data_IF_228075985019
#
_entry.id   IF_228075985019
#
_cell.length_a   1.000
_cell.length_b   1.000
_cell.length_c   1.000
_cell.angle_alpha   90.00
_cell.angle_beta   90.00
_cell.angle_gamma   90.00
#
_symmetry.space_group_name_H-M   'P 1'
#
loop_
_entity.id
_entity.type
_entity.pdbx_description
1 polymer ?
#
# COMPACT_ATOMS: atom_id res chain seq x y z
N UNK A 1 -30.10 -2.23 10.12
CA UNK A 1 -29.55 -1.22 10.93
C UNK A 1 -28.98 0.07 10.26
N UNK A 2 -29.05 0.74 9.91
CA UNK A 2 -28.04 1.64 8.99
C UNK A 2 -26.66 2.09 9.83
N UNK A 3 -25.78 1.36 8.91
CA UNK A 3 -24.20 1.35 9.54
C UNK A 3 -23.27 2.49 9.96
N UNK A 4 -24.32 3.65 9.55
CA UNK A 4 -23.65 4.86 9.35
C UNK A 4 -23.75 5.82 11.03
N UNK A 5 -24.80 4.85 11.95
CA UNK A 5 -24.90 5.60 13.38
C UNK A 5 -23.52 5.61 14.52
N UNK A 6 -22.50 5.01 14.08
CA UNK A 6 -21.57 4.99 14.72
C UNK A 6 -19.72 4.88 14.06
N UNK A 7 -18.67 5.32 14.51
CA UNK A 7 -17.36 4.84 13.83
C UNK A 7 -17.25 3.20 13.76
N UNK A 8 -16.48 3.01 12.87
CA UNK A 8 -15.77 1.62 13.02
C UNK A 8 -14.81 1.88 13.82
N UNK A 9 -15.20 0.86 14.49
CA UNK A 9 -14.06 -0.10 16.11
C UNK A 9 -12.83 -0.75 15.11
N UNK A 10 -11.61 -0.13 15.15
CA UNK A 10 -10.40 -0.26 14.48
C UNK A 10 -9.97 -1.40 15.63
N UNK A 11 -9.06 -2.65 15.72
CA UNK A 11 -7.60 -2.87 16.51
C UNK A 11 -6.64 -3.16 15.82
N UNK A 12 -5.36 -2.76 16.28
CA UNK A 12 -3.99 -2.55 15.70
C UNK A 12 -3.43 -3.84 16.27
N UNK A 13 -2.50 -4.55 15.43
CA UNK A 13 -1.20 -5.31 15.34
C UNK A 13 0.00 -4.86 14.99
N UNK A 14 0.76 -5.24 15.40
CA UNK A 14 2.24 -4.28 15.82
C UNK A 14 1.80 -2.36 15.63
N UNK A 15 2.75 -1.74 15.38
CA UNK A 15 3.09 -0.55 15.53
C UNK A 15 3.25 0.23 16.86
N UNK A 16 3.80 -0.63 17.93
CA UNK A 16 3.58 -0.11 19.25
C UNK A 16 5.50 0.66 19.06
N UNK A 17 5.26 1.29 20.41
CA UNK A 17 6.58 2.90 20.57
C UNK A 17 7.99 1.74 20.01
N UNK A 18 8.10 3.18 19.20
CA UNK A 18 9.50 2.93 18.55
C UNK A 18 9.16 2.51 17.26
N UNK A 19 8.31 2.22 16.52
CA UNK A 19 7.41 2.16 15.42
C UNK A 19 7.14 3.19 14.67
N UNK A 20 7.79 3.59 13.09
CA UNK A 20 7.43 4.63 12.42
C UNK A 20 5.98 4.40 12.31
N UNK A 21 5.65 2.98 11.12
CA UNK A 21 4.26 3.45 10.15
C UNK A 21 3.12 2.81 10.92
N UNK A 22 3.32 2.49 12.15
CA UNK A 22 2.11 2.37 12.71
C UNK A 22 1.56 3.59 13.64
N UNK A 23 1.99 4.68 13.60
CA UNK A 23 2.02 5.88 13.84
C UNK A 23 1.18 6.87 12.91
N UNK A 24 1.34 6.01 11.83
CA UNK A 24 0.81 6.45 10.14
C UNK A 24 -0.37 6.09 10.16
N UNK A 25 -0.46 5.03 9.93
CA UNK A 25 -1.93 4.37 10.09
C UNK A 25 -2.84 4.78 11.21
N UNK A 26 -2.33 4.91 12.06
CA UNK A 26 -3.36 5.59 13.42
C UNK A 26 -3.80 7.54 12.86
N UNK A 27 -2.53 8.10 12.67
CA UNK A 27 -3.05 9.63 12.11
C UNK A 27 -4.13 9.55 10.84
N UNK A 28 -3.76 8.77 9.73
CA UNK A 28 -5.03 8.12 8.56
C UNK A 28 -6.12 8.05 8.56
N UNK A 29 -6.41 6.81 9.60
CA UNK A 29 -7.35 6.17 10.19
C UNK A 29 -8.59 7.71 11.06
N UNK A 30 -7.61 7.86 11.82
CA UNK A 30 -8.69 9.15 12.47
C UNK A 30 -8.65 10.23 11.47
N UNK A 31 -8.15 10.80 10.77
CA UNK A 31 -8.30 12.17 9.97
C UNK A 31 -9.68 12.26 9.19
N UNK A 32 -10.31 11.27 8.94
CA UNK A 32 -11.74 11.44 7.89
C UNK A 32 -12.63 11.60 9.92
N UNK A 33 -12.43 10.94 10.34
CA UNK A 33 -13.43 10.92 11.74
C UNK A 33 -14.62 9.43 12.23
N UNK A 34 -13.84 8.69 11.10
CA UNK A 34 -14.96 7.36 10.61
C UNK A 34 -14.29 6.56 11.82
N UNK A 35 -13.18 6.78 11.90
CA UNK A 35 -12.56 4.91 12.56
C UNK A 35 -11.89 5.39 14.08
N UNK A 36 -12.64 4.73 15.13
CA UNK A 36 -12.23 4.90 16.70
C UNK A 36 -11.21 3.43 16.75
N UNK A 37 -10.03 3.32 17.08
CA UNK A 37 -8.88 3.00 18.05
C UNK A 37 -9.21 2.32 18.82
N UNK A 38 -9.91 1.14 19.03
CA UNK A 38 -10.11 0.96 20.68
C UNK A 38 -9.59 -0.53 20.95
N UNK A 39 -8.62 -1.29 20.48
CA UNK A 39 -7.79 -2.86 20.44
C UNK A 39 -6.63 -2.67 19.96
N UNK A 40 -5.74 -3.35 21.05
CA UNK A 40 -4.29 -3.55 20.42
C UNK A 40 -3.53 -4.25 20.63
N UNK A 41 -2.41 -5.41 19.93
CA UNK A 41 -1.53 -6.39 20.23
C UNK A 41 0.01 -5.23 19.55
N UNK A 42 0.57 -4.50 20.24
CA UNK A 42 1.45 -3.77 19.42
C UNK A 42 2.69 -3.43 19.42
N UNK A 43 3.26 -5.13 19.91
CA UNK A 43 4.39 -5.39 20.17
C UNK A 43 4.69 -7.01 20.83
N UNK A 44 5.50 -8.11 20.51
CA UNK A 44 5.78 -8.80 20.85
C UNK A 44 6.06 -8.79 22.71
N UNK A 45 6.67 -7.62 23.02
CA UNK A 45 6.70 -7.56 24.57
C UNK A 45 5.61 -6.47 24.51
N UNK A 46 4.87 -7.73 25.78
CA UNK A 46 3.37 -7.20 26.19
C UNK A 46 3.45 -5.51 27.21
N UNK A 47 4.59 -5.72 27.39
CA UNK A 47 4.88 -3.82 28.40
C UNK A 47 4.83 -3.17 27.67
N UNK A 48 5.68 -3.18 26.38
CA UNK A 48 5.48 -2.00 25.37
C UNK A 48 3.65 -1.89 24.68
N UNK A 49 3.04 -2.90 24.90
CA UNK A 49 1.98 -3.03 24.20
C UNK A 49 1.41 -2.26 25.26
N UNK A 50 1.32 -2.21 26.63
CA UNK A 50 0.49 -1.63 27.84
C UNK A 50 0.52 -0.24 27.77
N UNK A 51 2.23 0.11 27.51
CA UNK A 51 2.65 1.60 27.28
C UNK A 51 1.92 2.42 26.29
N UNK A 52 2.06 1.28 25.11
CA UNK A 52 1.91 2.52 23.70
C UNK A 52 0.22 2.36 23.73
N UNK A 53 -0.49 1.32 24.73
CA UNK A 53 -2.12 1.72 25.01
C UNK A 53 -2.40 2.89 25.92
N UNK A 54 -1.84 2.80 26.70
CA UNK A 54 -1.89 3.80 27.75
C UNK A 54 -1.69 5.29 27.25
N UNK A 55 -0.78 5.37 26.49
CA UNK A 55 -0.26 6.80 25.41
C UNK A 55 -1.73 6.78 24.38
N UNK A 56 -2.13 6.05 24.10
CA UNK A 56 -3.39 6.05 23.28
C UNK A 56 -4.79 6.12 23.85
N UNK A 57 -4.38 6.32 24.96
CA UNK A 57 -6.14 5.97 25.74
C UNK A 57 -6.43 5.40 25.57
N UNK A 58 -6.29 3.95 25.48
CA UNK A 58 -7.08 2.48 25.46
C UNK A 58 -7.51 1.76 27.08
N UNK A 59 -8.12 0.86 26.96
CA UNK A 59 -8.55 0.40 27.91
C UNK A 59 -7.79 -0.79 28.31
N UNK A 60 -7.41 -0.93 29.23
CA UNK A 60 -5.86 -1.66 29.97
C UNK A 60 -6.37 -3.21 29.21
N UNK A 61 -7.74 -3.70 29.31
CA UNK A 61 -8.12 -4.69 29.05
C UNK A 61 -8.53 -5.07 27.91
N UNK A 62 -7.79 -4.36 26.70
CA UNK A 62 -7.61 -3.65 25.52
C UNK A 62 -6.78 -3.87 24.49
N UNK A 63 -5.62 -3.96 25.96
CA UNK A 63 -4.33 -4.17 25.35
C UNK A 63 -3.48 -5.87 25.58
N UNK A 64 -3.62 -6.71 24.49
CA UNK A 64 -3.57 -7.92 24.59
C UNK A 64 -2.47 -8.16 24.47
N UNK A 65 -1.58 -9.46 24.71
CA UNK A 65 -0.39 -9.73 24.95
C UNK A 65 -0.29 -10.57 23.27
N UNK A 66 -1.14 -11.01 22.72
CA UNK A 66 -1.01 -11.87 21.62
C UNK A 66 -1.85 -11.10 20.50
N UNK A 67 -1.82 -11.31 19.42
CA UNK A 67 -2.53 -11.23 18.13
C UNK A 67 -3.98 -12.32 18.49
N UNK A 68 -3.26 -13.52 18.12
CA UNK A 68 -4.33 -14.65 18.91
C UNK A 68 -5.07 -14.33 19.76
N UNK A 69 -4.95 -14.03 21.14
CA UNK A 69 -5.37 -13.66 22.15
C UNK A 69 -6.28 -12.40 21.98
N UNK A 70 -6.20 -11.48 21.13
CA UNK A 70 -6.69 -10.01 21.14
C UNK A 70 -7.87 -11.01 19.76
N UNK A 71 -7.59 -11.75 18.59
CA UNK A 71 -8.76 -12.14 17.95
C UNK A 71 -10.02 -13.06 18.53
N UNK A 72 -9.12 -13.57 19.53
CA UNK A 72 -10.41 -14.59 20.14
C UNK A 72 -11.35 -13.74 21.30
N UNK A 73 -10.91 -12.77 22.14
CA UNK A 73 -11.08 -12.08 23.15
C UNK A 73 -12.47 -11.14 22.59
N UNK A 74 -11.86 -10.70 20.78
CA UNK A 74 -12.79 -9.32 20.22
C UNK A 74 -13.85 -10.26 19.86
N UNK A 75 -13.56 -11.56 19.06
CA UNK A 75 -14.55 -12.67 18.75
C UNK A 75 -16.06 -12.82 19.92
N UNK A 76 -15.58 -12.60 20.98
CA UNK A 76 -16.21 -13.13 22.10
C UNK A 76 -17.17 -11.73 22.10
N UNK A 77 -17.07 -10.51 22.41
CA UNK A 77 -17.87 -9.79 22.62
C UNK A 77 -18.56 -9.54 21.79
N UNK A 78 -20.52 -9.06 22.14
CA UNK A 78 -21.30 -8.81 21.26
C UNK A 78 -20.79 -7.72 20.69
N UNK A 79 -21.17 -7.67 18.96
CA UNK A 79 -21.67 -7.04 18.08
C UNK A 79 -20.81 -5.52 18.23
N UNK A 80 -21.72 -4.64 19.31
CA UNK A 80 -21.37 -3.73 19.70
C UNK A 80 -20.23 -3.06 20.42
N UNK A 81 -19.71 -4.12 20.81
CA UNK A 81 -18.33 -3.87 21.57
C UNK A 81 -17.33 -4.42 20.84
N UNK A 82 -17.08 -5.13 20.02
CA UNK A 82 -15.49 -5.52 19.50
C UNK A 82 -15.29 -4.60 18.32
N UNK A 83 -13.89 -5.52 17.75
CA UNK A 83 -13.70 -4.38 16.91
C UNK A 83 -14.60 -4.87 15.35
N UNK A 84 -14.23 -4.09 14.59
CA UNK A 84 -15.17 -4.29 13.02
C UNK A 84 -13.69 -4.83 12.30
N UNK A 85 -12.53 -4.28 12.46
CA UNK A 85 -11.41 -4.69 11.35
C UNK A 85 -10.18 -4.53 11.98
N UNK A 86 -9.58 -5.31 11.70
CA UNK A 86 -8.07 -5.10 12.23
C UNK A 86 -7.12 -4.27 11.54
N UNK A 87 -5.91 -3.50 11.69
CA UNK A 87 -4.67 -2.81 10.83
C UNK A 87 -3.54 -3.87 11.23
N UNK A 88 -2.82 -3.88 10.05
CA UNK A 88 -1.86 -5.29 10.75
C UNK A 88 -0.75 -3.99 10.04
N UNK A 89 0.33 -3.94 10.65
CA UNK A 89 1.93 -2.95 11.12
C UNK A 89 2.75 -3.39 11.11
N UNK A 90 3.19 -4.96 10.86
CA UNK A 90 3.77 -5.50 11.25
C UNK A 90 5.24 -6.21 10.53
N UNK A 91 6.49 -6.86 10.16
CA UNK A 91 7.19 -6.94 9.65
C UNK A 91 6.57 -8.02 8.95
N UNK A 92 7.17 -8.34 7.44
CA UNK A 92 6.04 -8.63 6.20
C UNK A 92 6.08 -10.05 6.79
N UNK A 93 6.63 -11.11 7.70
CA UNK A 93 6.54 -12.20 7.53
C UNK A 93 5.87 -12.48 8.65
N UNK A 94 5.03 -11.63 9.46
CA UNK A 94 4.08 -12.29 10.36
C UNK A 94 2.59 -11.41 9.51
N UNK A 95 2.62 -11.31 8.61
CA UNK A 95 1.65 -10.50 8.03
C UNK A 95 0.45 -11.72 7.46
N UNK A 96 1.00 -12.87 6.52
CA UNK A 96 0.00 -13.75 6.33
C UNK A 96 -1.05 -14.52 7.65
N UNK A 97 -0.04 -14.87 8.95
CA UNK A 97 -1.13 -15.46 9.51
C UNK A 97 -1.52 -14.73 10.90
N UNK A 98 -0.98 -13.31 11.20
CA UNK A 98 -1.95 -12.50 11.81
C UNK A 98 -3.58 -12.23 10.52
N UNK A 99 -3.14 -12.18 9.67
CA UNK A 99 -4.65 -11.66 8.44
C UNK A 99 -5.43 -12.84 8.33
N UNK A 100 -5.34 -14.21 8.15
CA UNK A 100 -5.49 -15.82 8.25
C UNK A 100 -6.35 -15.97 9.52
N UNK A 101 -5.55 -15.23 10.91
CA UNK A 101 -6.19 -15.52 11.73
C UNK A 101 -7.18 -14.49 12.08
N UNK A 102 -7.49 -13.35 11.60
CA UNK A 102 -8.76 -12.10 12.14
C UNK A 102 -9.62 -12.43 11.06
N UNK A 103 -9.44 -13.02 9.62
CA UNK A 103 -10.27 -13.42 8.60
C UNK A 103 -11.33 -14.61 9.15
N UNK A 104 -10.22 -15.56 9.76
CA UNK A 104 -11.04 -16.82 10.48
C UNK A 104 -11.93 -16.57 11.54
N UNK A 105 -11.57 -15.40 12.10
CA UNK A 105 -12.41 -14.94 13.65
C UNK A 105 -13.18 -13.58 13.04
N UNK A 106 -13.50 -13.94 12.13
CA UNK A 106 -14.74 -13.05 11.27
C UNK A 106 -14.50 -11.65 11.10
N UNK A 107 -13.47 -10.84 11.10
CA UNK A 107 -13.04 -9.65 11.31
C UNK A 107 -12.22 -8.97 9.77
N UNK A 108 -12.85 -7.73 9.61
CA UNK A 108 -12.09 -7.48 8.44
C UNK A 108 -10.69 -6.87 8.41
N UNK A 109 -9.88 -6.83 7.64
CA UNK A 109 -8.34 -6.44 7.76
C UNK A 109 -8.02 -5.49 6.81
N UNK A 110 -7.05 -4.38 6.91
CA UNK A 110 -6.33 -3.48 6.49
C UNK A 110 -5.11 -4.05 6.57
N UNK A 111 -4.46 -4.15 5.68
CA UNK A 111 -2.50 -4.90 5.83
C UNK A 111 -1.44 -3.70 5.17
N UNK A 112 -0.60 -3.41 6.18
CA UNK A 112 0.37 -3.13 5.06
C UNK A 112 1.44 -4.07 4.14
N UNK A 113 1.53 -3.19 3.34
CA UNK A 113 2.16 -4.16 2.18
C UNK A 113 4.22 -4.56 2.45
N UNK A 114 4.53 -5.35 1.95
CA UNK A 114 4.05 -6.42 0.85
C UNK A 114 2.79 -7.37 1.45
N UNK A 115 1.68 -7.81 0.89
CA UNK A 115 0.98 -8.00 1.88
C UNK A 115 1.39 -9.36 2.43
N UNK A 116 1.91 -10.46 1.72
CA UNK A 116 2.78 -11.12 2.93
C UNK A 116 4.30 -11.59 2.69
N UNK A 117 5.05 -12.81 2.66
CA UNK A 117 6.59 -13.07 2.90
C UNK A 117 6.47 -13.88 1.71
N UNK A 118 5.96 -14.80 1.14
CA UNK A 118 5.77 -15.48 0.36
C UNK A 118 4.65 -15.15 -0.59
N UNK A 119 4.67 -15.67 -2.43
CA UNK A 119 4.12 -15.83 -3.29
C UNK A 119 2.92 -16.78 -2.95
N UNK A 120 3.65 -17.82 -2.53
CA UNK A 120 2.76 -19.21 -2.34
C UNK A 120 1.69 -18.60 -0.92
N UNK A 121 2.02 -18.06 0.12
CA UNK A 121 0.99 -17.62 1.47
C UNK A 121 0.33 -16.23 0.72
N UNK A 122 0.55 -15.89 -0.58
CA UNK A 122 -0.23 -14.53 -1.47
C UNK A 122 -1.12 -15.34 -1.90
N UNK A 123 -1.24 -16.62 -2.71
CA UNK A 123 -2.22 -17.34 -3.01
C UNK A 123 -3.28 -17.75 -2.39
N UNK A 124 -2.58 -18.50 -0.92
CA UNK A 124 -3.82 -18.95 0.17
C UNK A 124 -4.46 -17.75 0.51
N UNK A 125 -3.72 -16.87 0.71
CA UNK A 125 -4.69 -15.68 1.29
C UNK A 125 -5.45 -14.96 0.30
N UNK A 126 -5.31 -14.91 -0.72
CA UNK A 126 -6.42 -14.67 -1.96
C UNK A 126 -7.91 -16.06 -1.70
N UNK A 127 -7.61 -17.32 -1.78
CA UNK A 127 -8.69 -18.13 -1.51
C UNK A 127 -9.57 -17.88 0.00
N UNK A 128 -8.79 -17.37 0.81
CA UNK A 128 -9.25 -17.13 2.35
C UNK A 128 -9.82 -16.17 2.37
N UNK A 129 -9.91 -14.94 1.86
CA UNK A 129 -10.50 -13.77 1.67
C UNK A 129 -11.92 -13.76 0.76
N UNK A 130 -11.65 -14.70 -0.82
CA UNK A 130 -12.67 -15.18 -1.24
C UNK A 130 -13.75 -16.00 -0.51
N UNK A 131 -13.52 -16.96 0.28
CA UNK A 131 -14.02 -18.10 0.98
C UNK A 131 -14.33 -17.39 2.30
N UNK A 132 -14.07 -16.03 3.10
CA UNK A 132 -14.70 -15.30 3.62
C UNK A 132 -15.71 -14.40 4.14
N UNK A 133 -15.39 -13.77 2.21
CA UNK A 133 -16.45 -12.82 1.43
C UNK A 133 -16.12 -11.43 2.67
N UNK A 134 -14.87 -11.40 3.40
CA UNK A 134 -14.47 -9.97 4.18
C UNK A 134 -13.69 -9.20 3.47
N UNK A 135 -13.82 -8.12 3.93
CA UNK A 135 -13.04 -7.21 2.63
C UNK A 135 -11.54 -7.32 3.89
N UNK A 136 -10.58 -7.02 2.55
CA UNK A 136 -9.16 -7.13 3.05
C UNK A 136 -8.89 -5.78 2.07
N UNK A 137 -8.38 -4.65 2.67
CA UNK A 137 -7.76 -3.27 1.95
C UNK A 137 -6.05 -3.74 2.50
N UNK A 138 -5.12 -3.11 1.06
CA UNK A 138 -3.51 -3.17 0.86
C UNK A 138 -3.20 -1.72 1.12
N UNK A 139 -2.76 -1.59 1.62
CA UNK A 139 -1.79 0.01 2.36
C UNK A 139 -0.84 0.74 0.85
N UNK A 140 -1.17 0.22 -0.46
CA UNK A 140 -0.11 0.67 -1.40
C UNK A 140 -0.85 2.46 -1.16
N UNK A 141 -0.83 3.10 -0.79
CA UNK A 141 -1.36 4.26 0.07
C UNK A 141 -1.07 6.28 -1.34
N UNK A 142 -0.06 5.35 -2.09
CA UNK A 142 0.10 6.14 -3.54
C UNK A 142 -1.28 6.49 -4.08
N UNK A 143 -1.94 5.37 -4.79
CA UNK A 143 -2.89 5.48 -5.50
C UNK A 143 -3.69 6.33 -4.69
N UNK A 144 -3.81 6.77 -3.29
CA UNK A 144 -5.16 7.71 -2.29
C UNK A 144 -4.78 8.77 -2.51
N UNK A 145 -3.73 9.09 -3.70
CA UNK A 145 -3.55 10.84 -3.83
C UNK A 145 -4.55 11.40 -4.84
N UNK A 146 -5.24 12.70 -4.50
CA UNK A 146 -6.14 13.29 -5.53
C UNK A 146 -5.91 12.94 -7.16
N UNK A 147 -4.69 13.74 -7.17
CA UNK A 147 -4.29 13.80 -8.67
C UNK A 147 -4.20 12.35 -9.72
N UNK A 148 -3.34 11.38 -8.12
CA UNK A 148 -3.53 10.04 -9.13
C UNK A 148 -4.88 9.44 -9.71
N UNK A 149 -5.56 9.57 -8.87
CA UNK A 149 -7.25 9.34 -8.88
C UNK A 149 -7.18 10.24 -9.86
N UNK A 150 -7.12 11.24 -10.44
CA UNK A 150 -7.48 12.12 -11.92
C UNK A 150 -7.15 11.79 -12.73
N UNK A 151 -5.36 11.06 -12.71
CA UNK A 151 -4.56 10.22 -13.73
C UNK A 151 -5.37 8.94 -14.39
N UNK A 152 -6.24 8.60 -13.39
CA UNK A 152 -6.42 7.32 -13.67
C UNK A 152 -8.12 7.77 -14.58
N UNK A 153 -8.44 8.67 -14.19
CA UNK A 153 -9.82 8.69 -14.69
C UNK A 153 -9.51 9.63 -16.45
N UNK A 154 -8.53 10.48 -16.27
CA UNK A 154 -8.05 10.63 -17.35
C UNK A 154 -7.70 9.44 -18.57
N UNK A 155 -7.14 7.92 -18.22
CA UNK A 155 -6.64 6.82 -18.96
C UNK A 155 -7.94 6.21 -18.92
N UNK A 156 -8.89 5.41 -17.73
CA UNK A 156 -9.83 5.02 -17.83
C UNK A 156 -11.28 5.88 -18.85
N UNK A 157 -11.32 7.11 -18.86
CA UNK A 157 -12.17 7.97 -20.10
C UNK A 157 -11.71 7.82 -21.59
N UNK A 158 -10.49 7.27 -21.88
CA UNK A 158 -10.04 6.96 -22.88
C UNK A 158 -9.35 8.23 -23.77
N UNK A 159 -9.33 9.30 -22.63
CA UNK A 159 -8.89 10.85 -23.00
C UNK A 159 -6.93 10.59 -23.47
N UNK A 160 -6.75 9.89 -22.26
CA UNK A 160 -5.42 9.77 -23.15
C UNK A 160 -4.86 8.29 -24.44
N UNK A 161 -5.43 7.78 -25.05
CA UNK A 161 -5.74 7.14 -25.82
C UNK A 161 -4.62 5.32 -25.21
N UNK A 162 -3.97 5.04 -26.08
CA UNK A 162 -3.51 3.77 -25.90
C UNK A 162 -2.22 4.26 -25.20
N UNK A 163 -1.67 3.03 -24.19
CA UNK A 163 -0.30 3.39 -23.78
C UNK A 163 0.73 2.99 -24.32
N UNK A 164 1.82 3.69 -24.61
CA UNK A 164 3.03 3.67 -25.55
C UNK A 164 4.04 3.49 -24.27
N UNK A 165 4.59 4.31 -23.77
CA UNK A 165 5.68 4.38 -22.88
C UNK A 165 5.44 4.42 -21.02
N UNK A 166 5.99 4.03 -20.38
CA UNK A 166 5.76 4.55 -18.70
C UNK A 166 6.81 4.29 -18.29
N UNK A 167 7.36 5.01 -17.29
CA UNK A 167 8.56 5.11 -16.71
C UNK A 167 8.18 5.93 -15.13
N UNK A 168 8.29 4.57 -14.38
CA UNK A 168 7.92 4.71 -12.98
C UNK A 168 9.64 5.00 -12.45
N UNK A 169 9.96 5.99 -11.47
CA UNK A 169 11.11 5.57 -10.56
C UNK A 169 11.00 5.66 -9.28
N UNK A 170 11.26 5.22 -8.10
CA UNK A 170 10.83 5.18 -7.12
C UNK A 170 12.51 5.22 -6.12
N UNK A 171 13.15 5.91 -5.99
CA UNK A 171 14.74 6.65 -5.52
C UNK A 171 14.47 7.14 -4.15
N UNK A 172 15.41 6.51 -3.01
CA UNK A 172 15.75 7.04 -1.84
C UNK A 172 17.33 6.67 -1.61
N UNK A 173 17.15 7.27 -0.83
CA UNK A 173 18.83 7.27 -0.14
C UNK A 173 19.18 6.25 1.45
N UNK A 174 17.76 5.76 1.60
CA UNK A 174 17.80 5.37 3.33
C UNK A 174 18.76 4.41 3.42
N UNK A 175 18.99 3.32 2.48
CA UNK A 175 20.05 2.18 3.01
C UNK A 175 21.35 2.61 2.74
N UNK A 176 22.11 3.75 2.18
CA UNK A 176 23.27 4.22 1.84
C UNK A 176 24.23 3.76 2.56
N UNK A 177 23.82 3.74 4.54
CA UNK A 177 24.34 3.31 5.16
C UNK A 177 24.00 2.40 6.11
N UNK A 178 24.95 1.31 6.44
CA UNK A 178 24.66 0.39 7.13
C UNK A 178 23.40 0.28 8.43
N UNK A 179 22.65 1.11 8.41
CA UNK A 179 21.66 1.22 9.76
C UNK A 179 21.29 0.48 10.48
N UNK A 180 21.04 -0.93 10.05
CA UNK A 180 21.16 -2.15 10.73
C UNK A 180 22.58 -2.46 11.65
N UNK A 181 23.63 -2.32 11.47
CA UNK A 181 24.72 -1.78 12.24
C UNK A 181 24.30 -1.05 13.58
N UNK A 182 24.08 -0.43 13.10
CA UNK A 182 23.94 0.75 14.41
C UNK A 182 22.66 0.60 14.73
N UNK A 183 21.79 -0.20 14.94
CA UNK A 183 20.56 -0.43 15.94
C UNK A 183 19.82 0.07 15.50
N UNK A 184 19.04 0.93 14.48
CA UNK A 184 18.31 1.19 13.27
C UNK A 184 16.86 0.59 12.93
N UNK A 185 16.50 0.27 14.38
CA UNK A 185 15.37 -0.97 14.27
C UNK A 185 14.56 -1.08 12.39
N UNK A 186 14.16 -0.24 11.85
CA UNK A 186 13.65 -0.56 10.39
C UNK A 186 13.74 -0.69 9.88
N UNK A 187 15.61 -0.41 9.42
CA UNK A 187 16.25 -1.32 8.72
C UNK A 187 17.01 -2.14 8.72
N UNK A 188 17.17 -2.95 10.22
CA UNK A 188 17.91 -4.38 11.06
C UNK A 188 16.44 -5.43 10.36
N UNK A 189 15.26 -5.33 10.15
CA UNK A 189 14.46 -6.82 9.42
C UNK A 189 14.48 -6.40 7.99
N UNK A 190 14.41 -4.78 7.11
CA UNK A 190 14.14 -5.04 5.82
C UNK A 190 15.36 -5.77 4.83
N UNK A 191 16.58 -5.70 5.68
CA UNK A 191 17.58 -6.35 5.13
C UNK A 191 17.51 -7.60 5.63
N UNK A 192 17.17 -8.31 6.54
CA UNK A 192 17.23 -9.70 7.03
C UNK A 192 16.03 -10.53 6.01
N UNK A 193 16.86 -11.24 5.24
CA UNK A 193 16.08 -12.02 4.11
C UNK A 193 14.75 -13.01 5.32
N UNK A 194 14.88 -13.38 6.29
CA UNK A 194 14.24 -13.90 7.08
C UNK A 194 13.10 -13.19 7.78
N UNK A 195 12.90 -11.78 7.63
CA UNK A 195 11.74 -11.01 8.33
C UNK A 195 11.23 -10.21 7.14
N UNK A 196 12.20 -10.01 5.69
CA UNK A 196 11.26 -9.32 4.53
C UNK A 196 10.95 -10.18 3.35
N UNK A 197 11.47 -11.70 3.66
CA UNK A 197 11.11 -11.96 2.35
C UNK A 197 12.68 -12.14 1.15
N UNK A 198 12.05 -12.70 0.19
CA UNK A 198 12.99 -12.87 -0.96
C UNK A 198 13.42 -11.48 -1.87
N UNK A 199 12.84 -10.24 -1.61
CA UNK A 199 12.97 -9.00 -1.98
C UNK A 199 13.22 -7.81 -1.05
N UNK A 200 14.19 -6.93 -1.00
CA UNK A 200 15.00 -5.61 -0.10
C UNK A 200 14.12 -4.09 -0.91
N UNK A 201 14.72 -4.04 -1.29
CA UNK A 201 13.98 -2.87 -2.46
C UNK A 201 12.65 -3.29 -3.30
N UNK A 202 12.85 -4.60 -3.83
CA UNK A 202 11.47 -4.69 -4.16
C UNK A 202 10.60 -4.55 -3.43
N UNK A 203 10.27 -5.38 -2.34
CA UNK A 203 9.46 -5.02 -1.40
C UNK A 203 8.85 -3.99 -0.76
N UNK A 204 9.75 -3.09 -0.47
CA UNK A 204 9.54 -2.01 0.40
C UNK A 204 9.03 -1.23 -0.73
N UNK A 205 9.97 -0.75 -1.61
CA UNK A 205 9.43 0.33 -2.70
C UNK A 205 9.32 -0.20 -3.75
N UNK A 206 9.70 -0.81 -4.20
CA UNK A 206 9.00 -1.75 -5.96
C UNK A 206 7.98 -2.23 -6.32
N UNK A 207 7.04 -3.03 -5.25
CA UNK A 207 5.88 -2.96 -5.07
C UNK A 207 4.54 -1.81 -4.78
N UNK A 208 5.02 -0.94 -4.89
CA UNK A 208 4.88 0.76 -4.64
C UNK A 208 4.36 1.07 -6.13
N UNK A 209 5.38 1.06 -6.89
CA UNK A 209 6.47 1.33 -7.68
C UNK A 209 5.06 0.46 -9.38
N UNK A 210 4.94 -0.68 -9.21
CA UNK A 210 4.47 -1.42 -10.00
C UNK A 210 2.88 -1.18 -9.45
N UNK A 211 2.07 -1.17 -8.50
CA UNK A 211 0.84 -1.05 -8.20
C UNK A 211 0.26 0.71 -8.65
N UNK A 212 1.35 1.36 -8.98
CA UNK A 212 0.91 3.10 -9.14
C UNK A 212 0.56 2.84 -10.40
N UNK A 213 1.50 2.84 -11.60
CA UNK A 213 1.46 2.42 -12.70
C UNK A 213 0.71 1.33 -13.32
N UNK A 214 0.08 0.59 -12.60
CA UNK A 214 -0.90 -0.25 -12.94
C UNK A 214 -2.22 0.06 -12.72
N UNK A 215 -2.41 0.68 -11.66
CA UNK A 215 -3.87 1.79 -11.36
C UNK A 215 -4.23 2.82 -12.08
N UNK A 216 -3.04 3.89 -12.11
CA UNK A 216 -3.18 4.62 -13.27
C UNK A 216 -3.33 4.27 -14.75
N UNK A 217 -3.20 3.58 -15.34
CA UNK A 217 -3.07 3.01 -16.94
C UNK A 217 -4.18 2.48 -17.16
N UNK A 218 -4.34 1.40 -16.04
CA UNK A 218 -5.33 0.16 -16.15
C UNK A 218 -4.94 -1.08 -17.15
N UNK A 219 -3.19 -0.77 -17.56
CA UNK A 219 -3.13 -1.58 -18.55
C UNK A 219 -1.84 -2.32 -17.36
N UNK A 220 -2.13 -3.96 -16.97
CA UNK A 220 -1.20 -4.55 -16.54
C UNK A 220 0.10 -4.97 -17.51
N UNK A 221 1.35 -5.16 -16.51
CA UNK A 221 2.30 -6.10 -17.00
C UNK A 221 2.36 -6.71 -17.33
N UNK A 222 2.36 -7.68 -18.38
CA UNK A 222 2.27 -8.57 -18.76
C UNK A 222 4.17 -9.82 -18.57
N UNK A 223 4.64 -8.92 -18.73
CA UNK A 223 6.12 -9.49 -18.72
C UNK A 223 7.15 -8.51 -18.47
N UNK A 224 7.99 -8.95 -17.81
CA UNK A 224 9.21 -8.45 -17.16
C UNK A 224 10.34 -8.88 -17.27
N UNK A 225 11.61 -8.22 -17.47
CA UNK A 225 12.90 -8.55 -17.49
C UNK A 225 13.60 -7.11 -16.58
N UNK A 226 14.45 -8.02 -15.64
CA UNK A 226 14.67 -7.71 -14.25
C UNK A 226 16.61 -7.93 -14.26
N UNK A 227 17.15 -6.56 -13.97
CA UNK A 227 18.50 -6.81 -13.26
C UNK A 227 18.69 -6.13 -12.25
N UNK A 228 19.46 -6.61 -11.10
CA UNK A 228 19.19 -6.41 -9.46
C UNK A 228 21.00 -6.14 -9.04
N UNK A 229 21.01 -5.37 -8.21
CA UNK A 229 22.57 -4.96 -7.50
C UNK A 229 22.18 -5.09 -6.18
N UNK A 230 23.22 -5.50 -5.69
CA UNK A 230 23.63 -5.53 -3.96
C UNK A 230 24.86 -4.58 -3.92
N UNK A 231 25.02 -3.06 -3.19
CA UNK A 231 26.13 -2.44 -3.37
C UNK A 231 27.13 -2.00 -1.91
N UNK A 232 26.11 -2.62 -0.97
CA UNK A 232 26.85 -2.73 0.43
C UNK A 232 27.28 -4.03 1.01
N UNK A 233 28.57 -4.33 1.49
CA UNK A 233 29.22 -5.43 1.77
C UNK A 233 28.15 -5.78 3.07
N UNK A 234 28.20 -7.24 2.88
CA UNK A 234 27.28 -8.32 3.92
C UNK A 234 25.99 -8.19 3.60
N UNK A 235 25.30 -7.28 2.50
CA UNK A 235 23.45 -7.02 2.35
C UNK A 235 23.77 -8.61 1.14
N UNK A 236 22.54 -9.02 1.76
CA UNK A 236 22.14 -10.29 0.26
C UNK A 236 20.67 -10.52 -0.29
N UNK A 237 20.14 -9.16 0.18
CA UNK A 237 18.79 -8.34 -0.51
C UNK A 237 19.57 -7.47 -1.39
N UNK A 238 18.36 -7.40 -2.52
CA UNK A 238 19.23 -5.80 -3.27
C UNK A 238 18.88 -3.93 -2.74
N UNK A 239 19.78 -3.92 -3.07
CA UNK A 239 19.19 -2.24 -3.14
C UNK A 239 18.76 -1.83 -4.01
N UNK A 240 19.25 -2.09 -5.58
CA UNK A 240 18.65 -1.21 -6.86
C UNK A 240 18.14 -2.17 -7.65
N UNK A 241 17.51 -1.88 -8.43
CA UNK A 241 16.86 -2.98 -9.20
C UNK A 241 16.28 -1.98 -10.42
N UNK A 242 16.33 -2.72 -11.91
CA UNK A 242 16.00 -2.01 -13.41
C UNK A 242 15.76 -2.89 -13.91
N UNK A 243 14.29 -2.65 -14.04
CA UNK A 243 13.29 -3.33 -14.95
C UNK A 243 12.97 -2.49 -16.26
N UNK A 244 12.75 -3.67 -17.42
CA UNK A 244 12.10 -3.35 -18.39
C UNK A 244 10.40 -4.34 -18.42
N UNK A 245 9.28 -3.22 -19.08
CA UNK A 245 8.12 -3.95 -19.00
C UNK A 245 7.25 -3.91 -20.16
N UNK A 246 6.27 -5.01 -20.23
CA UNK A 246 5.64 -4.92 -21.42
C UNK A 246 4.22 -5.37 -21.04
N UNK A 247 3.70 -4.57 -20.95
CA UNK A 247 1.97 -4.42 -20.84
C UNK A 247 1.17 -5.16 -21.82
N UNK A 248 0.18 -5.53 -21.70
CA UNK A 248 -0.78 -6.30 -22.26
C UNK A 248 -1.62 -5.46 -23.38
N UNK A 249 -2.01 -4.40 -23.35
CA UNK A 249 -1.72 -3.62 -24.55
C UNK A 249 -1.19 -3.47 -25.31
N UNK A 250 0.12 -3.56 -25.32
CA UNK A 250 1.05 -3.85 -26.38
C UNK A 250 2.30 -2.52 -25.82
N UNK A 251 1.99 -1.83 -24.29
CA UNK A 251 3.14 -0.32 -24.28
C UNK A 251 4.34 -0.99 -23.80
N UNK A 252 5.04 -0.17 -23.69
CA UNK A 252 6.84 -0.27 -23.27
C UNK A 252 7.08 0.35 -21.76
N UNK A 253 7.86 -0.56 -21.20
CA UNK A 253 8.15 -0.10 -19.60
C UNK A 253 9.46 0.06 -18.93
N UNK A 254 9.69 1.37 -18.63
CA UNK A 254 10.74 0.79 -17.74
C UNK A 254 10.81 1.21 -15.99
N UNK A 255 11.21 0.88 -15.28
CA UNK A 255 11.05 0.87 -13.95
C UNK A 255 12.44 0.85 -12.91
N UNK A 256 12.45 1.79 -12.42
CA UNK A 256 14.07 1.64 -11.92
C UNK A 256 13.62 2.60 -10.13
N UNK A 257 14.15 1.11 -9.29
CA UNK A 257 13.95 1.97 -7.98
C UNK A 257 15.59 1.57 -6.93
N UNK A 258 16.00 2.18 -6.12
CA UNK A 258 16.70 2.24 -5.62
C UNK A 258 16.77 2.81 -4.02
N UNK A 259 17.30 1.94 -3.50
CA UNK A 259 17.01 3.36 -1.66
C UNK A 259 18.50 2.87 -1.02
N UNK A 260 19.65 2.87 -2.18
CA UNK A 260 21.18 4.10 -2.04
C UNK A 260 21.47 4.68 -3.20
N UNK A 261 20.62 5.09 -3.84
CA UNK A 261 20.32 6.61 -4.77
C UNK A 261 20.47 8.30 -3.62
N UNK A 262 21.92 8.76 -3.73
CA UNK A 262 22.68 9.54 -2.47
C UNK A 262 21.58 11.03 -2.96
N UNK A 263 20.90 11.62 -2.46
CA UNK A 263 20.25 12.94 -2.29
C UNK A 263 18.71 12.53 -2.64
N UNK A 264 18.34 11.58 -3.28
CA UNK A 264 16.84 10.92 -3.29
C UNK A 264 16.41 10.61 -1.68
N UNK A 265 15.13 11.71 -1.13
CA UNK A 265 14.43 11.45 0.00
C UNK A 265 13.53 10.51 -0.18
N UNK A 266 12.30 10.86 -1.16
CA UNK A 266 11.05 9.77 -1.29
C UNK A 266 10.66 9.87 -3.15
N UNK A 267 11.42 9.71 -3.63
CA UNK A 267 11.76 10.10 -5.18
C UNK A 267 10.61 9.31 -5.68
N UNK A 268 9.30 8.90 -5.63
CA UNK A 268 8.69 8.17 -6.67
C UNK A 268 7.64 8.92 -7.53
N UNK A 269 8.10 8.89 -8.54
CA UNK A 269 7.80 9.92 -10.38
C UNK A 269 7.13 8.81 -11.04
N UNK A 270 6.03 9.27 -11.78
CA UNK A 270 5.34 8.21 -13.18
C UNK A 270 5.68 9.27 -13.77
N UNK A 271 5.88 9.07 -15.10
CA UNK A 271 5.42 9.90 -16.28
C UNK A 271 4.70 8.23 -17.52
N UNK A 272 3.63 8.75 -17.55
CA UNK A 272 3.15 7.97 -18.86
C UNK A 272 3.15 8.28 -20.15
N UNK A 273 3.26 8.01 -21.24
CA UNK A 273 2.83 8.65 -22.47
C UNK A 273 1.87 7.57 -23.65
N UNK A 274 1.44 8.02 -23.76
CA UNK A 274 0.25 7.44 -24.21
C UNK A 274 -0.06 8.23 -25.86
N UNK A 275 -1.15 7.22 -26.59
CA UNK A 275 -1.64 8.20 -28.12
C UNK A 275 -1.85 9.59 -28.36
N UNK A 276 -2.60 9.74 -27.29
CA UNK A 276 -3.73 11.24 -27.11
C UNK A 276 -2.45 12.54 -26.08
N UNK A 277 -2.21 11.65 -25.65
CA UNK A 277 -1.88 12.47 -24.11
C UNK A 277 -0.54 11.95 -23.40
N UNK A 278 0.11 12.76 -22.64
CA UNK A 278 1.00 12.49 -21.48
C UNK A 278 0.63 12.97 -20.34
N UNK A 279 1.08 12.00 -18.94
CA UNK A 279 0.56 12.69 -17.62
C UNK A 279 2.17 12.64 -17.12
N UNK A 280 2.62 13.62 -16.32
CA UNK A 280 3.65 13.40 -15.05
C UNK A 280 3.58 14.04 -14.37
N UNK A 281 4.04 12.87 -12.80
CA UNK A 281 4.00 12.96 -11.28
C UNK A 281 4.80 12.94 -10.58
N UNK A 282 4.74 13.52 -9.16
CA UNK A 282 6.12 13.38 -8.37
C UNK A 282 5.65 12.70 -6.83
N UNK A 283 5.52 12.31 -6.15
CA UNK A 283 5.12 11.95 -4.78
C UNK A 283 5.49 13.34 -3.57
N UNK A 284 6.93 13.61 -3.93
CA UNK A 284 7.36 15.20 -3.51
C UNK A 284 6.67 15.80 -3.82
N UNK A 285 5.98 16.35 -4.49
CA UNK A 285 4.66 17.53 -5.06
C UNK A 285 3.26 17.12 -5.42
N UNK A 286 3.00 16.04 -4.63
CA UNK A 286 2.04 15.25 -4.71
C UNK A 286 0.17 16.45 -5.41
N UNK A 287 -0.17 17.51 -5.41
CA UNK A 287 -0.75 18.26 -5.47
C UNK A 287 -0.73 18.84 -6.72
N UNK A 288 0.19 18.39 -7.91
CA UNK A 288 0.08 18.88 -8.67
C UNK A 288 0.41 17.84 -10.40
N UNK A 289 -0.64 17.93 -11.42
CA UNK A 289 -0.30 17.00 -12.27
C UNK A 289 0.08 17.60 -13.54
N UNK A 290 0.87 16.88 -14.37
CA UNK A 290 1.12 18.00 -15.39
C UNK A 290 0.52 16.86 -16.58
N UNK A 291 -0.20 17.56 -17.53
CA UNK A 291 -1.04 17.02 -18.67
C UNK A 291 -0.37 17.83 -19.73
N UNK A 292 -0.14 16.78 -20.83
CA UNK A 292 0.32 16.92 -22.39
C UNK A 292 -0.78 16.37 -23.46
N UNK A 293 -1.21 16.95 -24.36
CA UNK A 293 -1.95 16.49 -25.67
C UNK A 293 -1.09 17.36 -26.77
N UNK A 294 -0.93 15.77 -27.58
CA UNK A 294 -0.54 16.73 -28.62
C UNK A 294 -0.31 17.39 -29.40
N UNK A 295 0.40 18.19 -29.79
CA UNK A 295 -0.04 19.43 -30.47
C UNK A 295 -0.56 20.58 -29.57
N UNK A 296 -0.78 20.65 -28.05
CA UNK A 296 -1.48 21.51 -27.10
C UNK A 296 -0.18 22.17 -26.51
N UNK A 297 -0.11 22.56 -25.61
CA UNK A 297 0.78 23.84 -24.37
C UNK A 297 0.82 22.83 -23.38
N UNK A 298 1.70 22.18 -22.67
CA UNK A 298 1.56 21.76 -21.53
C UNK A 298 0.59 22.30 -20.41
N UNK A 299 -0.04 21.19 -19.48
CA UNK A 299 -0.77 22.00 -18.31
C UNK A 299 -0.55 21.62 -17.08
N UNK A 300 0.02 22.23 -16.29
CA UNK A 300 -0.22 22.10 -14.88
C UNK A 300 -1.40 21.95 -14.33
N UNK A 301 -2.02 20.86 -13.51
CA UNK A 301 -3.58 20.37 -12.93
C UNK A 301 -2.96 20.38 -11.27
N UNK A 302 -4.01 21.85 -10.70
CA UNK A 302 -3.66 21.15 -9.16
C UNK A 302 -4.87 21.17 -8.09
N UNK A 303 -4.64 20.20 -7.02
CA UNK A 303 -5.42 19.63 -6.50
C UNK A 303 -6.92 20.96 -6.02
N UNK A 304 -7.99 19.86 -5.76
CA UNK A 304 -8.89 20.59 -5.15
C UNK A 304 -9.81 21.93 -6.22
N UNK A 305 -9.28 21.66 -7.63
CA UNK A 305 -9.97 22.48 -8.79
C UNK A 305 -11.15 22.01 -9.20
N UNK A 306 -12.35 22.98 -9.36
CA UNK A 306 -13.33 22.21 -10.01
C UNK A 306 -13.74 21.81 -11.51
N UNK A 307 -12.16 21.61 -12.16
CA UNK A 307 -11.79 21.10 -13.32
C UNK A 307 -11.68 19.62 -12.89
N UNK A 308 -11.58 18.62 -12.07
CA UNK A 308 -10.65 17.61 -11.74
C UNK A 308 -12.25 16.63 -11.83
N UNK A 309 -11.69 15.75 -11.83
CA UNK A 309 -12.84 14.37 -11.92
C UNK A 309 -13.39 14.36 -10.28
N UNK A 310 -14.50 13.71 -10.28
CA UNK A 310 -15.45 13.14 -9.16
C UNK A 310 -14.59 12.68 -8.35
N UNK A 311 -13.64 11.70 -8.54
CA UNK A 311 -13.47 10.81 -8.19
C UNK A 311 -11.86 11.79 -7.20
N UNK A 312 -11.66 12.11 -7.55
CA UNK A 312 -10.53 13.21 -7.27
C UNK A 312 -11.03 14.38 -6.31
N UNK A 313 -11.65 14.69 -6.98
CA UNK A 313 -13.15 15.46 -5.41
C UNK A 313 -13.25 15.07 -4.48
N UNK A 314 -13.70 13.56 -4.42
CA UNK A 314 -13.96 12.69 -3.22
C UNK A 314 -12.68 12.64 -2.43
N UNK A 315 -11.60 12.74 -3.09
CA UNK A 315 -10.35 12.04 -2.21
C UNK A 315 -9.57 13.86 -1.92
N UNK A 316 -10.22 14.90 -2.33
CA UNK A 316 -9.91 16.37 -1.30
C UNK A 316 -10.58 16.53 0.06
N UNK A 317 -9.52 16.77 0.63
CA UNK A 317 -10.27 17.14 1.83
C UNK A 317 -10.30 18.96 1.68
N UNK A 318 -8.84 19.62 1.69
CA UNK A 318 -8.65 20.54 2.29
C UNK A 318 -9.13 21.93 0.90
N UNK A 319 -9.04 22.84 0.86
CA UNK A 319 -9.20 24.02 -0.60
C UNK A 319 -8.16 23.83 -1.19
N UNK A 320 -7.89 24.64 -2.60
CA UNK A 320 -6.46 24.52 -3.33
C UNK A 320 -5.93 25.54 -2.36
N UNK A 321 -4.61 25.11 -2.77
CA UNK A 321 -3.33 26.31 -1.75
C UNK A 321 -3.23 25.29 -0.61
N UNK A 322 -3.71 24.83 0.02
CA UNK A 322 -3.17 24.30 0.94
C UNK A 322 -2.55 22.70 0.49
N UNK A 323 -1.25 22.32 1.11
CA UNK A 323 -0.98 20.95 0.83
C UNK A 323 -1.17 20.01 1.66
N UNK A 324 -1.74 18.45 0.97
CA UNK A 324 -2.07 17.30 0.94
C UNK A 324 -1.19 16.44 0.91
N UNK A 325 -1.02 15.52 1.13
CA UNK A 325 -0.03 14.22 1.23
C UNK A 325 0.13 13.63 1.68
N UNK A 326 1.02 12.45 2.13
CA UNK A 326 1.56 11.14 2.68
C UNK A 326 0.07 10.67 3.68
N UNK A 327 -0.03 11.52 4.41
CA UNK A 327 -1.39 10.81 5.32
C UNK A 327 -2.73 10.87 4.76
N UNK A 328 -2.81 11.59 3.97
CA UNK A 328 -4.52 12.05 3.45
C UNK A 328 -4.56 10.92 2.51
N UNK A 329 -3.05 10.71 1.98
CA UNK A 329 -3.52 9.40 1.08
C UNK A 329 -3.41 7.94 1.40
N UNK A 330 -3.05 7.75 2.77
CA UNK A 330 -3.53 6.47 3.26
C UNK A 330 -4.73 7.00 3.72
N UNK A 331 -5.07 8.22 4.51
CA UNK A 331 -6.52 8.18 4.65
C UNK A 331 -7.97 7.84 3.93
N UNK A 332 -7.40 8.34 2.44
CA UNK A 332 -8.25 7.63 1.22
C UNK A 332 -8.50 6.27 1.18
N UNK A 333 -7.32 5.49 0.93
CA UNK A 333 -7.86 4.17 1.33
C UNK A 333 -7.87 3.42 2.78
N UNK A 334 -8.51 4.30 3.75
CA UNK A 334 -8.89 4.29 4.83
C UNK A 334 -10.30 4.47 4.44
N UNK A 335 -10.86 5.35 3.66
CA UNK A 335 -11.82 5.92 3.26
C UNK A 335 -12.77 4.86 2.74
N UNK A 336 -12.21 4.31 1.44
CA UNK A 336 -12.93 3.50 0.82
C UNK A 336 -13.20 1.76 1.52
N UNK A 337 -11.74 1.42 2.21
CA UNK A 337 -11.68 0.69 3.46
C UNK A 337 -13.70 0.04 3.80
N UNK A 338 -13.14 1.92 4.63
CA UNK A 338 -14.87 1.85 5.84
C UNK A 338 -15.63 1.81 4.95
N UNK A 339 -15.86 2.51 3.57
CA UNK A 339 -17.35 2.34 2.79
C UNK A 339 -17.35 0.29 2.37
N UNK A 340 -16.90 0.17 2.02
CA UNK A 340 -16.82 -1.26 1.86
C UNK A 340 -16.76 -2.05 3.08
N UNK A 341 -16.28 -2.04 4.24
CA UNK A 341 -17.08 -2.83 5.28
C UNK A 341 -18.66 -2.42 6.03
N UNK A 342 -18.86 -0.87 5.96
CA UNK A 342 -19.90 -0.38 6.17
C UNK A 342 -21.39 -1.36 4.94
N UNK A 343 -20.88 -1.36 3.75
CA UNK A 343 -21.90 -1.92 2.71
C UNK A 343 -22.09 -3.52 3.21
N UNK A 344 -20.83 -3.90 3.50
CA UNK A 344 -21.09 -5.56 4.08
C UNK A 344 -21.99 -5.17 4.94
N UNK A 345 -21.97 -4.74 6.43
CA UNK A 345 -22.44 -4.59 7.87
C UNK A 345 -24.15 -4.46 6.89
N UNK A 346 -24.59 -3.65 5.90
CA UNK A 346 -25.89 -3.12 5.87
C UNK A 346 -26.64 -4.52 4.82
N UNK A 347 -25.56 -5.77 5.02
CA UNK A 347 -25.87 -6.87 3.81
C UNK A 347 -25.95 -6.22 2.19
N UNK A 348 -25.07 -5.30 1.67
CA UNK A 348 -25.11 -5.38 0.46
C UNK A 348 -23.27 -5.13 -0.37
N UNK A 349 -22.73 -6.29 0.00
CA UNK A 349 -20.97 -6.16 -0.07
C UNK A 349 -20.82 -6.25 -1.93
N UNK A 350 -19.99 -5.61 -1.72
CA UNK A 350 -19.66 -5.53 -3.12
C UNK A 350 -18.50 -6.45 -3.48
N UNK A 351 -17.87 -6.96 -4.44
CA UNK A 351 -16.87 -7.42 -5.10
C UNK A 351 -15.93 -7.07 -4.38
N UNK A 352 -14.33 -7.84 -4.45
CA UNK A 352 -13.32 -7.28 -4.30
C UNK A 352 -12.97 -6.41 -5.88
N UNK A 353 -12.96 -7.17 -6.90
CA UNK A 353 -13.35 -6.22 -8.17
C UNK A 353 -13.50 -4.81 -8.24
N UNK A 354 -14.21 -4.61 -7.33
CA UNK A 354 -15.28 -3.39 -7.73
C UNK A 354 -14.64 -2.32 -6.70
N UNK A 355 -13.99 -2.66 -5.78
CA UNK A 355 -13.26 -1.96 -4.63
C UNK A 355 -12.00 -0.51 -5.29
N UNK A 356 -12.60 0.76 -5.10
CA UNK A 356 -11.55 1.55 -5.48
C UNK A 356 -10.23 1.80 -4.62
N UNK A 357 -10.05 0.95 -3.98
CA UNK A 357 -8.46 0.68 -3.25
C UNK A 357 -8.30 -0.53 -3.73
N UNK A 358 -6.67 -0.34 -2.92
CA UNK A 358 -5.66 -1.82 -3.42
C UNK A 358 -6.44 -2.99 -2.44
N UNK A 359 -6.56 -4.28 -2.89
CA UNK A 359 -7.08 -5.06 -2.35
C UNK A 359 -5.74 -6.88 -2.62
N UNK A 360 -6.75 -7.88 -2.02
CA UNK A 360 -5.61 -9.26 -2.03
C UNK A 360 -5.50 -9.05 -3.49
N UNK A 361 -6.14 -8.95 -4.51
CA UNK A 361 -5.27 -9.00 -5.92
C UNK A 361 -4.49 -8.55 -6.23
N UNK A 362 -4.12 -7.19 -5.64
CA UNK A 362 -3.54 -6.02 -6.31
C UNK A 362 -1.75 -6.51 -4.87
N UNK A 363 -2.00 -7.23 -3.97
CA UNK A 363 -1.10 -7.86 -3.33
C UNK A 363 -0.73 -9.05 -3.65
N UNK A 364 -1.21 -10.19 -4.29
CA UNK A 364 -0.72 -11.14 -4.95
C UNK A 364 0.19 -11.04 -6.41
N UNK A 365 -0.36 -9.67 -6.64
CA UNK A 365 0.58 -8.81 -8.04
C UNK A 365 1.58 -8.78 -8.16
N UNK A 366 1.93 -7.61 -6.76
CA UNK A 366 3.03 -7.28 -5.86
C UNK A 366 4.09 -8.53 -5.66
N UNK A 367 3.18 -9.55 -4.95
CA UNK A 367 4.03 -10.71 -4.82
C UNK A 367 4.70 -11.31 -5.73
N UNK A 368 4.02 -11.85 -6.82
CA UNK A 368 4.18 -12.16 -7.87
C UNK A 368 5.09 -11.39 -9.04
N UNK A 369 5.16 -9.74 -8.60
CA UNK A 369 6.07 -9.03 -9.28
C UNK A 369 7.88 -9.66 -8.33
N UNK A 370 7.58 -8.99 -7.20
CA UNK A 370 9.09 -9.63 -6.91
C UNK A 370 9.81 -11.11 -6.68
N UNK A 371 9.03 -12.11 -6.95
CA UNK A 371 9.24 -12.95 -7.08
C UNK A 371 9.55 -13.47 -8.79
N UNK A 372 9.33 -12.83 -10.00
CA UNK A 372 9.28 -12.64 -11.23
C UNK A 372 10.53 -11.77 -11.59
N UNK A 373 10.94 -11.03 -10.94
CA UNK A 373 11.84 -9.58 -11.00
C UNK A 373 13.20 -10.47 -10.26
N UNK A 374 12.82 -11.09 -9.22
CA UNK A 374 14.24 -11.81 -8.79
C UNK A 374 14.79 -13.14 -9.53
N UNK A 375 13.52 -14.05 -9.88
CA UNK A 375 14.08 -15.00 -11.26
C UNK A 375 14.52 -13.97 -12.06
N UNK A 376 14.03 -13.18 -12.97
CA UNK A 376 14.93 -12.68 -14.22
C UNK A 376 16.45 -12.20 -13.66
N UNK A 377 16.43 -12.12 -12.83
CA UNK A 377 17.60 -11.08 -12.57
C UNK A 377 18.88 -12.49 -12.48
N UNK A 378 18.27 -13.32 -11.53
CA UNK A 378 18.96 -14.89 -10.76
C UNK A 378 19.37 -15.49 -12.31
N UNK A 379 18.23 -15.53 -13.03
CA UNK A 379 18.82 -15.98 -14.28
C UNK A 379 19.40 -15.50 -15.80
N UNK A 380 20.20 -14.25 -15.30
CA UNK A 380 20.83 -13.78 -16.44
C UNK A 380 19.87 -12.39 -16.99
N UNK A 381 19.10 -11.70 -16.45
CA UNK A 381 18.36 -10.85 -16.94
C UNK A 381 17.12 -11.72 -18.16
N UNK A 382 16.40 -12.42 -17.64
CA UNK A 382 15.76 -12.84 -19.22
C UNK A 382 14.25 -12.44 -18.44
N UNK A 383 13.54 -12.57 -19.69
CA UNK A 383 11.93 -11.94 -19.95
C UNK A 383 11.26 -13.21 -18.85
N UNK A 384 10.48 -12.46 -17.95
CA UNK A 384 9.53 -13.87 -17.64
C UNK A 384 8.27 -13.15 -17.51
N UNK A 385 7.14 -13.72 -17.21
CA UNK A 385 5.83 -13.75 -17.25
C UNK A 385 4.84 -13.30 -15.84
N UNK A 386 4.27 -11.87 -15.66
CA UNK A 386 3.62 -11.45 -14.72
C UNK A 386 2.34 -12.37 -14.90
#
# INVERSE_FOLDING_TARGET
MESWKRKLRMGMVGGGEGAFIGGVHRMAAALDLQIDLVAGCFSRDHENTKRTGRQLYLEPDRCYATYEQMARAEAALPPEGRIDFVSIVTPNHLHFDIARTFLDSGFHVVSDKPMTYSYDEAQQLVEIVEKSGLVYGLTHNYTGHPMICHARHLFQSGQMGSVRKVIVEYLQEFLMEPHEKLGHKQASWRVDPAQSGIGGTLGDIGTHALNLLEYVTGDPVSELCADKSTFLPDRTLEEDVNALLRFQGGGKGVLAISQVATGEENGLKLRVYASEGAISWAQENPNYLEVSRYGEPRRTLGRGQGYLSESATACTRIPPGHPEGYLEAFATIYCGVVDAIRRHIDGKPMKSEEYDFPTVYDGLRGMRFITQAVESANQGTVWMPM
#
